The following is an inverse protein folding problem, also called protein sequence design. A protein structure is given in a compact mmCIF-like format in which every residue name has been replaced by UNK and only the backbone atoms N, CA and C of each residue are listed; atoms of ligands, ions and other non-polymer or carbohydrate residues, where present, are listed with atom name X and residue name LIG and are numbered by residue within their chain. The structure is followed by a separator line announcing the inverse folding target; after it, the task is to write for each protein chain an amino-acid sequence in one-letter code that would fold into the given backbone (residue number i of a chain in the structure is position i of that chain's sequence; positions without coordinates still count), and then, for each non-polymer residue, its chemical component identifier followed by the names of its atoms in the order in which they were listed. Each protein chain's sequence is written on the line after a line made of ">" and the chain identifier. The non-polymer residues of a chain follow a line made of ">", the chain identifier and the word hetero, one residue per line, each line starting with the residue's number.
data_IF_648666000736
#
_entry.id   IF_648666000736
#
_cell.length_a   1.000
_cell.length_b   1.000
_cell.length_c   1.000
_cell.angle_alpha   90.00
_cell.angle_beta   90.00
_cell.angle_gamma   90.00
#
_symmetry.space_group_name_H-M   'P 1'
#
loop_
_entity.id
_entity.type
_entity.pdbx_description
1 polymer ?
#
# COMPACT_ATOMS: atom_id res chain seq x y z
N UNK A 1 -20.32 -35.07 -6.32
CA UNK A 1 -20.59 -33.79 -6.66
C UNK A 1 -20.53 -32.65 -6.36
N UNK A 2 -19.44 -32.16 -7.54
CA UNK A 2 -18.32 -30.90 -7.23
C UNK A 2 -19.49 -29.33 -6.48
N UNK A 3 -19.62 -28.88 -5.48
CA UNK A 3 -20.17 -27.89 -4.94
C UNK A 3 -19.05 -26.36 -5.23
N UNK A 4 -18.95 -26.04 -6.55
CA UNK A 4 -18.71 -24.61 -6.88
C UNK A 4 -18.79 -23.58 -6.43
N UNK A 5 -18.54 -22.84 -5.34
CA UNK A 5 -18.99 -21.73 -4.91
C UNK A 5 -18.65 -21.09 -5.96
N UNK A 6 -19.45 -19.85 -5.65
CA UNK A 6 -19.65 -18.91 -7.00
C UNK A 6 -19.32 -17.40 -6.35
N UNK A 7 -17.84 -16.88 -6.37
CA UNK A 7 -17.64 -16.20 -5.61
C UNK A 7 -17.82 -14.87 -6.87
N UNK A 8 -18.73 -13.58 -6.01
CA UNK A 8 -18.98 -12.56 -6.79
C UNK A 8 -17.97 -11.59 -6.05
N UNK A 9 -17.06 -10.86 -6.41
CA UNK A 9 -16.26 -10.13 -6.17
C UNK A 9 -17.23 -8.47 -6.57
N UNK A 10 -18.13 -8.41 -5.45
CA UNK A 10 -19.20 -6.83 -5.46
C UNK A 10 -17.69 -5.63 -5.17
N UNK A 11 -17.12 -5.26 -6.65
CA UNK A 11 -16.49 -3.71 -6.32
C UNK A 11 -17.77 -3.27 -6.77
N UNK A 12 -18.01 -1.63 -6.38
CA UNK A 12 -18.36 -0.67 -6.87
C UNK A 12 -18.23 -1.06 -8.36
N UNK A 13 -19.43 -1.03 -9.21
CA UNK A 13 -19.20 -1.27 -10.59
C UNK A 13 -18.96 -0.19 -11.95
N UNK A 14 -18.32 0.86 -11.42
CA UNK A 14 -17.46 1.50 -12.15
C UNK A 14 -16.11 2.21 -11.35
N UNK A 15 -15.45 1.77 -10.66
CA UNK A 15 -13.84 1.88 -9.95
C UNK A 15 -13.17 2.55 -11.18
N UNK A 16 -12.62 3.53 -11.35
CA UNK A 16 -11.67 3.97 -11.69
C UNK A 16 -10.59 4.69 -11.23
N UNK A 17 -9.01 4.80 -11.19
CA UNK A 17 -7.89 4.89 -10.59
C UNK A 17 -7.10 5.95 -11.76
N UNK A 18 -7.04 7.13 -11.35
CA UNK A 18 -6.18 8.09 -11.78
C UNK A 18 -5.09 8.57 -11.14
N UNK A 19 -3.55 8.57 -11.59
CA UNK A 19 -2.25 9.05 -11.01
C UNK A 19 -2.05 10.63 -11.69
N UNK A 20 -1.92 11.16 -11.11
CA UNK A 20 -1.89 12.91 -10.93
C UNK A 20 -0.88 13.03 -10.55
N UNK A 21 0.20 14.50 -10.75
CA UNK A 21 0.98 14.77 -10.37
C UNK A 21 0.99 16.49 -10.48
N UNK A 22 1.02 16.67 -8.46
CA UNK A 22 0.38 17.77 -8.09
C UNK A 22 1.60 18.56 -7.43
N UNK A 23 1.64 19.99 -7.70
CA UNK A 23 2.61 21.03 -7.19
C UNK A 23 1.59 21.74 -6.25
N UNK A 24 2.81 22.01 -5.42
CA UNK A 24 2.70 23.25 -4.11
C UNK A 24 2.68 22.23 -3.06
N UNK A 25 3.23 21.07 -3.09
CA UNK A 25 3.26 20.11 -1.67
C UNK A 25 4.82 20.80 -1.46
N UNK A 26 5.18 20.95 -0.03
CA UNK A 26 6.24 21.04 0.47
C UNK A 26 6.96 20.26 1.44
N UNK A 27 5.91 19.29 1.66
CA UNK A 27 6.63 18.51 2.98
C UNK A 27 5.84 17.46 2.99
N UNK A 28 5.74 16.35 3.92
CA UNK A 28 4.79 15.15 4.29
C UNK A 28 3.20 15.62 5.02
N UNK A 29 3.70 16.55 6.02
CA UNK A 29 2.41 17.01 6.31
C UNK A 29 1.65 17.57 4.74
N UNK A 30 1.88 18.22 4.01
CA UNK A 30 1.10 18.56 2.52
C UNK A 30 0.48 17.35 2.09
N UNK A 31 1.41 16.06 1.87
CA UNK A 31 0.91 14.93 1.26
C UNK A 31 -0.72 14.24 2.05
N UNK A 32 -0.53 14.47 3.20
CA UNK A 32 -1.30 13.81 4.46
C UNK A 32 -2.84 14.78 4.60
N UNK A 33 -2.40 16.03 4.28
CA UNK A 33 -3.39 17.01 3.90
C UNK A 33 -4.63 16.39 2.96
N UNK A 34 -4.02 16.18 1.46
CA UNK A 34 -4.50 16.00 0.38
C UNK A 34 -5.24 14.63 1.03
N UNK A 35 -4.74 13.64 1.50
CA UNK A 35 -5.19 12.27 1.54
C UNK A 35 -6.47 12.55 2.32
N UNK A 36 -6.17 12.96 3.92
CA UNK A 36 -7.37 13.50 4.36
C UNK A 36 -8.60 14.12 3.88
N UNK A 37 -8.71 14.94 3.11
CA UNK A 37 -9.52 15.60 2.83
C UNK A 37 -10.02 15.08 1.15
N UNK A 38 -9.36 14.22 0.57
CA UNK A 38 -9.74 13.11 -0.51
C UNK A 38 -10.61 12.21 -0.44
N UNK A 39 -10.19 11.45 0.87
CA UNK A 39 -10.80 10.67 1.33
C UNK A 39 -12.28 10.76 2.37
N UNK A 40 -12.11 12.37 2.33
CA UNK A 40 -13.08 12.72 3.21
C UNK A 40 -14.42 13.16 2.39
N UNK A 41 -13.74 13.24 0.72
CA UNK A 41 -14.78 13.59 -0.62
C UNK A 41 -15.61 12.47 -0.62
N UNK A 42 -17.03 12.66 -1.10
CA UNK A 42 -17.74 11.63 -1.80
C UNK A 42 -17.79 10.86 -2.66
N UNK A 43 -17.71 10.42 -3.14
CA UNK A 43 -16.98 9.21 -4.46
C UNK A 43 -15.84 9.09 -4.15
N UNK A 44 -14.83 9.26 -3.62
CA UNK A 44 -13.59 8.96 -3.50
C UNK A 44 -13.50 7.79 -2.71
N UNK A 45 -12.58 6.89 -3.04
CA UNK A 45 -12.38 5.16 -2.27
C UNK A 45 -11.30 5.06 -1.38
N UNK A 46 -10.50 5.62 -1.91
CA UNK A 46 -8.71 5.72 -1.49
C UNK A 46 -8.08 6.84 -2.62
N UNK A 47 -7.34 7.32 -0.94
CA UNK A 47 -6.01 8.30 -1.73
C UNK A 47 -5.00 7.74 -0.88
N UNK A 48 -3.39 8.04 -2.21
CA UNK A 48 -2.36 8.07 -1.74
C UNK A 48 -1.48 9.02 -2.49
N UNK A 49 -0.81 9.91 -1.70
CA UNK A 49 0.14 11.00 -2.11
C UNK A 49 1.41 10.75 -1.40
N UNK A 50 2.21 11.20 -2.47
CA UNK A 50 3.91 11.02 -2.32
C UNK A 50 4.53 12.69 -2.47
N UNK A 51 4.86 13.47 -1.71
CA UNK A 51 5.34 14.93 -1.72
C UNK A 51 7.10 15.08 -2.26
N UNK A 52 7.41 14.00 -2.31
CA UNK A 52 8.97 13.49 -2.79
C UNK A 52 8.90 13.48 -4.08
N UNK A 53 7.83 12.89 -4.70
CA UNK A 53 7.80 12.26 -6.31
C UNK A 53 6.46 13.50 -6.80
N UNK A 54 6.14 14.34 -5.95
CA UNK A 54 4.61 14.72 -6.65
C UNK A 54 3.82 14.69 -6.94
N UNK A 55 3.59 12.78 -6.47
CA UNK A 55 2.39 12.05 -7.43
C UNK A 55 1.58 11.69 -6.20
N UNK A 56 0.01 11.57 -6.22
CA UNK A 56 -0.98 11.07 -5.98
C UNK A 56 -1.53 10.05 -7.27
N UNK A 57 -2.16 8.85 -6.34
CA UNK A 57 -2.58 7.83 -6.69
C UNK A 57 -4.38 8.41 -5.80
N UNK A 58 -5.66 8.03 -6.89
CA UNK A 58 -6.76 8.28 -6.47
C UNK A 58 -7.79 7.38 -7.20
N UNK A 59 -7.91 6.32 -6.05
CA UNK A 59 -9.43 5.81 -6.67
C UNK A 59 -10.63 5.82 -6.32
N UNK A 60 -11.57 6.11 -7.58
CA UNK A 60 -12.94 6.71 -7.63
C UNK A 60 -14.23 5.77 -7.81
N UNK A 61 -15.07 6.21 -7.66
CA UNK A 61 -16.35 5.39 -7.90
C UNK A 61 -16.71 6.38 -8.93
N UNK A 62 -16.83 5.58 -10.54
CA UNK A 62 -16.63 6.60 -11.47
C UNK A 62 -18.76 6.88 -11.84
N UNK A 63 -19.75 6.30 -11.04
CA UNK A 63 -20.96 6.51 -10.87
C UNK A 63 -21.11 7.60 -10.23
N UNK A 64 -20.38 8.20 -9.49
CA UNK A 64 -20.74 9.47 -8.43
C UNK A 64 -19.56 10.74 -8.86
N UNK A 65 -18.72 10.44 -9.64
CA UNK A 65 -17.66 11.19 -9.61
C UNK A 65 -16.28 10.98 -10.77
N UNK A 66 -15.80 12.22 -12.06
CA UNK A 66 -15.66 11.70 -12.78
C UNK A 66 -14.32 12.63 -12.37
N UNK A 67 -12.95 11.85 -13.44
CA UNK A 67 -11.65 12.16 -13.40
C UNK A 67 -11.68 14.06 -13.12
N UNK A 68 -12.42 14.86 -13.80
CA UNK A 68 -12.39 16.14 -14.06
C UNK A 68 -12.66 16.40 -12.40
N UNK A 69 -14.12 15.97 -11.42
CA UNK A 69 -14.20 16.47 -10.40
C UNK A 69 -13.25 15.60 -9.18
N UNK A 70 -12.11 14.53 -9.67
CA UNK A 70 -11.27 14.43 -8.58
C UNK A 70 -10.09 15.68 -8.91
N UNK A 71 -9.89 15.98 -10.21
CA UNK A 71 -8.91 16.93 -10.47
C UNK A 71 -9.18 18.50 -9.88
N UNK A 72 -10.67 18.53 -9.28
CA UNK A 72 -11.40 20.06 -9.12
C UNK A 72 -11.00 19.66 -7.62
N UNK A 73 -11.51 18.49 -7.06
CA UNK A 73 -11.34 18.65 -5.53
C UNK A 73 -9.96 18.62 -4.71
N UNK A 74 -9.08 17.66 -5.60
CA UNK A 74 -7.34 18.31 -5.42
C UNK A 74 -6.94 19.61 -5.08
N UNK A 75 -7.64 20.36 -6.15
CA UNK A 75 -7.26 22.16 -6.46
C UNK A 75 -7.76 22.71 -5.40
N UNK A 76 -9.11 21.87 -4.69
CA UNK A 76 -9.71 22.91 -3.49
C UNK A 76 -9.51 22.71 -2.22
N UNK A 77 -8.05 21.89 -2.34
CA UNK A 77 -7.89 21.44 -0.83
C UNK A 77 -7.03 22.70 -0.22
N UNK A 78 -6.34 23.33 -0.98
CA UNK A 78 -5.38 24.18 -0.48
C UNK A 78 -4.58 25.11 -1.54
N UNK A 79 -3.65 25.20 -1.42
CA UNK A 79 -2.62 25.71 -2.52
C UNK A 79 -1.68 24.79 -3.15
N UNK A 80 -2.81 24.30 -3.75
CA UNK A 80 -2.17 22.87 -4.70
C UNK A 80 -3.14 22.92 -5.72
N UNK A 81 -2.16 22.19 -6.92
CA UNK A 81 -2.52 22.59 -8.03
C UNK A 81 -2.48 20.84 -9.47
N UNK A 82 -2.80 20.23 -10.10
CA UNK A 82 -2.67 18.89 -10.49
C UNK A 82 -1.88 19.82 -12.23
N UNK A 83 -0.60 19.76 -12.75
CA UNK A 83 -0.38 19.78 -13.52
C UNK A 83 -0.01 18.83 -14.88
N UNK A 84 -0.25 17.83 -14.42
CA UNK A 84 -0.34 16.49 -15.42
C UNK A 84 -0.85 15.41 -15.00
N UNK A 85 -1.82 14.84 -15.83
CA UNK A 85 -2.53 13.46 -15.56
C UNK A 85 -1.67 12.52 -16.75
N UNK A 86 -1.02 11.85 -15.47
CA UNK A 86 0.06 10.96 -15.73
C UNK A 86 -0.53 9.32 -16.27
N UNK A 87 -1.69 9.81 -17.30
CA UNK A 87 -2.36 8.56 -18.11
C UNK A 87 -1.47 6.97 -17.75
N UNK A 88 -1.77 6.23 -17.44
CA UNK A 88 -1.27 4.80 -17.02
C UNK A 88 -0.80 4.57 -18.97
N UNK A 89 0.62 3.91 -19.07
CA UNK A 89 1.19 3.40 -19.68
C UNK A 89 0.33 1.58 -19.06
N UNK A 90 -0.52 1.07 -20.14
CA UNK A 90 -1.22 -0.29 -19.84
C UNK A 90 -0.03 -1.45 -19.09
N UNK A 91 0.05 -1.47 -17.84
CA UNK A 91 0.78 -3.15 -17.73
C UNK A 91 -0.45 -3.91 -17.91
N UNK A 92 -0.38 -4.43 -19.57
CA UNK A 92 -1.12 -5.12 -20.13
C UNK A 92 -0.25 -6.60 -19.87
N UNK A 93 -0.78 -7.36 -18.93
CA UNK A 93 -0.64 -8.75 -18.85
C UNK A 93 -1.95 -8.95 -19.24
N UNK A 94 -1.49 -9.71 -20.55
CA UNK A 94 -2.53 -9.94 -21.88
C UNK A 94 -2.94 -11.36 -21.54
N UNK A 95 -3.75 -11.90 -20.85
CA UNK A 95 -4.00 -13.55 -20.58
C UNK A 95 -5.37 -13.56 -21.45
N UNK A 96 -5.29 -14.26 -22.31
CA UNK A 96 -6.43 -14.65 -23.44
C UNK A 96 -7.06 -15.43 -23.01
N UNK A 97 -7.61 -16.25 -21.91
CA UNK A 97 -8.77 -16.46 -21.70
C UNK A 97 -9.70 -15.68 -20.89
N UNK A 98 -11.02 -15.87 -21.14
CA UNK A 98 -12.24 -14.97 -20.79
C UNK A 98 -11.71 -14.19 -19.14
N UNK A 99 -11.83 -12.93 -19.15
CA UNK A 99 -11.26 -12.11 -18.33
C UNK A 99 -11.95 -12.03 -16.42
N UNK A 100 -12.29 -13.36 -16.35
CA UNK A 100 -12.75 -13.93 -14.96
C UNK A 100 -12.72 -15.16 -14.40
N UNK A 101 -11.75 -15.69 -15.15
CA UNK A 101 -11.71 -17.15 -14.28
C UNK A 101 -10.25 -17.18 -13.75
N UNK A 102 -10.75 -17.61 -12.53
CA UNK A 102 -8.56 -18.10 -12.04
C UNK A 102 -8.78 -19.34 -11.16
N UNK A 103 -7.68 -20.28 -11.19
CA UNK A 103 -7.57 -21.09 -10.82
C UNK A 103 -7.32 -21.35 -9.68
N UNK A 104 -7.06 -20.16 -8.45
CA UNK A 104 -6.30 -19.78 -7.42
C UNK A 104 -7.27 -18.33 -7.11
N UNK A 105 -7.82 -18.14 -6.13
CA UNK A 105 -8.03 -16.58 -5.08
C UNK A 105 -7.69 -17.01 -3.57
N UNK A 106 -6.50 -15.30 -3.70
CA UNK A 106 -6.06 -15.69 -2.48
C UNK A 106 -6.98 -13.93 -2.13
N UNK A 107 -7.06 -13.87 -0.93
CA UNK A 107 -7.60 -12.88 -0.24
C UNK A 107 -6.95 -12.54 1.14
N UNK A 108 -6.27 -11.26 0.80
CA UNK A 108 -5.52 -10.95 1.50
C UNK A 108 -3.47 -10.48 1.03
N UNK A 109 -3.12 -9.60 1.71
CA UNK A 109 -1.60 -9.72 1.09
C UNK A 109 -0.30 -9.87 1.69
N UNK A 110 -0.79 -10.71 2.69
CA UNK A 110 0.43 -11.13 3.91
C UNK A 110 1.07 -11.90 3.24
N UNK A 111 2.27 -12.54 3.95
CA UNK A 111 2.96 -13.58 4.10
C UNK A 111 2.76 -14.80 3.66
N UNK A 112 1.34 -15.35 4.58
CA UNK A 112 0.74 -16.32 3.51
C UNK A 112 0.55 -16.13 2.48
N UNK A 113 -0.12 -15.06 2.02
CA UNK A 113 -1.09 -14.69 0.56
C UNK A 113 0.18 -15.15 -0.43
N UNK A 114 1.53 -14.28 -0.02
CA UNK A 114 2.61 -14.33 -0.99
C UNK A 114 3.33 -15.63 -1.13
N UNK A 115 3.22 -16.84 -0.33
CA UNK A 115 3.45 -18.00 -0.28
C UNK A 115 3.19 -18.65 -0.51
N UNK A 116 1.54 -18.45 -0.87
CA UNK A 116 0.49 -19.46 -1.80
C UNK A 116 0.42 -18.94 -3.04
N UNK A 117 0.47 -17.32 -3.38
CA UNK A 117 1.03 -17.26 -5.19
C UNK A 117 2.18 -17.71 -5.32
N UNK A 118 3.62 -17.85 -4.32
CA UNK A 118 4.43 -18.51 -5.42
C UNK A 118 4.89 -19.75 -5.60
N UNK A 119 3.90 -20.59 -4.51
CA UNK A 119 3.37 -21.65 -4.55
C UNK A 119 2.48 -22.38 -6.30
N UNK A 120 1.58 -21.15 -5.97
CA UNK A 120 0.91 -21.27 -7.68
C UNK A 120 1.66 -21.19 -8.85
N UNK A 121 2.14 -19.68 -8.89
CA UNK A 121 3.01 -19.61 -10.30
C UNK A 121 3.97 -20.85 -10.29
N UNK A 122 4.56 -21.37 -9.19
CA UNK A 122 5.44 -22.89 -9.48
C UNK A 122 4.18 -24.08 -10.30
N UNK A 123 3.42 -24.31 -9.98
CA UNK A 123 2.56 -24.76 -10.37
C UNK A 123 1.61 -24.60 -11.80
N UNK A 124 2.50 -23.29 -12.72
CA UNK A 124 1.17 -22.88 -13.54
C UNK A 124 -0.03 -22.27 -13.10
N UNK A 125 -0.79 -21.97 -12.48
CA UNK A 125 -2.16 -21.85 -11.79
C UNK A 125 -1.98 -20.22 -11.93
N UNK A 126 -3.22 -19.46 -12.99
CA UNK A 126 -3.66 -18.62 -12.84
C UNK A 126 -4.35 -18.02 -11.36
N UNK A 127 -3.90 -16.86 -10.99
CA UNK A 127 -4.16 -16.87 -9.55
C UNK A 127 -4.29 -15.04 -9.51
N UNK A 128 -5.71 -15.08 -8.72
CA UNK A 128 -5.83 -13.49 -8.46
C UNK A 128 -5.47 -13.31 -6.98
N UNK A 129 -4.56 -12.33 -6.53
CA UNK A 129 -4.55 -11.82 -5.31
C UNK A 129 -5.51 -10.43 -4.83
N UNK A 130 -6.44 -10.60 -3.89
CA UNK A 130 -6.80 -9.34 -3.36
C UNK A 130 -6.81 -8.85 -1.84
N UNK A 131 -6.46 -7.77 -1.97
CA UNK A 131 -5.38 -6.77 -0.66
C UNK A 131 -6.65 -5.49 -0.40
N UNK A 132 -6.96 -5.13 0.80
CA UNK A 132 -7.10 -4.00 1.46
C UNK A 132 -6.87 -3.40 2.39
N UNK A 133 -7.11 -2.55 2.69
CA UNK A 133 -6.89 -1.92 4.23
C UNK A 133 -5.32 -1.54 4.47
N UNK A 134 -4.76 -2.59 4.09
CA UNK A 134 -3.26 -1.94 4.10
C UNK A 134 -2.18 -2.30 3.06
N UNK A 135 -1.26 -1.82 2.61
CA UNK A 135 -0.29 -2.18 1.48
C UNK A 135 0.11 -3.95 1.35
N UNK A 136 0.37 -4.59 -0.26
CA UNK A 136 0.97 -5.61 0.16
C UNK A 136 2.11 -5.38 1.23
N UNK A 137 2.01 -6.88 1.50
CA UNK A 137 3.45 -7.28 2.89
C UNK A 137 2.45 -7.46 3.97
N UNK A 138 1.50 -7.18 4.74
CA UNK A 138 0.46 -7.23 5.28
C UNK A 138 1.02 -6.80 7.15
N UNK A 139 0.12 -6.94 7.99
CA UNK A 139 0.43 -6.66 9.26
C UNK A 139 1.39 -6.54 9.75
N UNK A 140 2.30 -7.67 9.73
CA UNK A 140 4.00 -8.11 9.93
C UNK A 140 5.03 -6.89 9.37
N UNK A 141 4.76 -6.86 8.26
CA UNK A 141 6.26 -5.63 7.94
C UNK A 141 5.12 -4.51 8.08
N UNK A 142 4.03 -4.20 7.25
CA UNK A 142 3.74 -2.56 7.94
C UNK A 142 3.48 -2.03 9.05
N UNK A 143 2.81 -2.81 10.31
CA UNK A 143 2.16 -2.36 11.01
C UNK A 143 2.47 -3.01 12.29
N UNK A 144 2.78 -4.15 12.04
CA UNK A 144 3.18 -4.66 13.40
C UNK A 144 4.70 -5.31 13.60
N UNK A 145 5.34 -6.35 13.29
CA UNK A 145 6.59 -7.04 13.94
C UNK A 145 7.78 -5.72 13.42
N UNK A 146 7.66 -5.62 12.28
CA UNK A 146 8.96 -5.14 11.87
C UNK A 146 9.20 -2.80 12.22
N UNK A 147 7.89 -2.66 12.49
CA UNK A 147 8.45 -1.14 12.93
C UNK A 147 8.00 -1.40 14.44
N UNK A 148 7.33 -2.36 15.70
CA UNK A 148 7.93 -2.44 16.68
C UNK A 148 8.80 -3.25 17.49
N UNK A 149 9.56 -4.16 16.42
CA UNK A 149 11.36 -4.47 16.86
C UNK A 149 12.01 -3.25 16.46
N UNK A 150 12.06 -2.78 15.16
CA UNK A 150 12.88 -1.62 15.10
C UNK A 150 12.97 -0.36 16.26
N UNK A 151 11.60 0.21 16.55
CA UNK A 151 11.56 0.93 17.92
C UNK A 151 11.92 0.84 19.12
N UNK A 152 11.84 -1.27 19.39
CA UNK A 152 11.99 -1.91 21.14
C UNK A 152 13.72 -1.99 20.66
N UNK A 153 14.36 -1.71 19.75
CA UNK A 153 15.94 -1.92 19.35
C UNK A 153 16.37 -0.25 19.72
N UNK A 154 15.52 1.03 19.21
CA UNK A 154 16.05 2.05 19.36
C UNK A 154 16.14 2.13 20.94
N UNK A 155 14.94 1.60 21.91
CA UNK A 155 14.61 2.09 23.34
C UNK A 155 15.68 1.57 24.05
N UNK A 156 15.68 -0.02 23.65
CA UNK A 156 17.29 -0.65 24.43
C UNK A 156 18.54 0.07 24.46
N UNK A 157 18.77 0.58 23.26
CA UNK A 157 19.87 1.23 22.70
C UNK A 157 20.42 2.53 23.89
N UNK A 158 18.75 3.14 23.69
CA UNK A 158 19.06 4.70 24.75
C UNK A 158 19.40 4.05 26.55
N UNK A 159 18.66 2.78 26.32
CA UNK A 159 18.26 2.16 27.95
C UNK A 159 19.55 1.75 28.02
N UNK A 160 20.75 0.93 27.35
CA UNK A 160 22.14 0.89 27.40
C UNK A 160 23.04 2.04 27.80
N UNK A 161 23.05 3.17 26.94
CA UNK A 161 23.71 4.14 27.15
C UNK A 161 23.04 4.93 28.21
N UNK A 162 22.08 5.12 29.00
CA UNK A 162 21.90 5.56 30.01
C UNK A 162 21.76 4.62 31.57
N UNK A 163 21.38 3.15 31.34
CA UNK A 163 21.59 2.42 32.37
C UNK A 163 22.74 1.78 32.16
N UNK A 164 23.27 0.87 33.31
CA UNK A 164 24.81 0.01 33.28
C UNK A 164 24.84 -0.63 34.64
N UNK A 165 24.37 -2.09 34.98
CA UNK A 165 24.32 -3.07 35.74
C UNK A 165 26.16 -3.41 36.57
N UNK A 166 27.25 -2.59 35.46
CA UNK A 166 28.23 -2.83 35.73
C UNK A 166 28.70 -1.16 37.27
N UNK A 167 29.11 -1.56 37.88
CA UNK A 167 29.60 -0.29 38.61
C UNK A 167 30.55 0.50 38.47
N UNK A 168 31.53 -0.24 37.64
CA UNK A 168 32.77 0.52 36.62
C UNK A 168 32.26 1.60 35.45
N UNK A 169 31.38 1.20 34.91
CA UNK A 169 30.46 1.97 34.10
C UNK A 169 30.06 2.79 34.32
N UNK A 170 29.97 3.63 34.12
CA UNK A 170 29.05 5.46 34.15
C UNK A 170 28.36 5.97 32.64
N UNK A 171 27.24 5.27 32.79
CA UNK A 171 26.43 5.81 31.57
C UNK A 171 26.45 7.50 31.34
N UNK A 172 26.89 8.06 30.00
CA UNK A 172 26.74 9.25 29.95
C UNK A 172 25.17 9.81 29.69
N UNK A 173 24.09 9.03 29.47
CA UNK A 173 23.25 9.13 28.32
C UNK A 173 23.43 9.03 26.80
N UNK A 174 22.02 9.82 26.21
CA UNK A 174 21.84 9.50 24.86
C UNK A 174 21.48 10.77 24.54
N UNK A 175 21.44 11.73 23.36
CA UNK A 175 20.51 12.60 22.60
C UNK A 175 19.82 11.62 21.84
N UNK A 176 18.45 11.93 22.17
CA UNK A 176 17.54 10.79 21.17
C UNK A 176 16.63 12.02 20.33
N UNK A 177 16.80 12.46 18.45
CA UNK A 177 16.69 12.73 17.35
C UNK A 177 15.39 11.40 17.24
N UNK A 178 14.02 11.87 17.74
CA UNK A 178 12.85 10.77 17.96
C UNK A 178 12.32 10.56 16.38
N UNK A 179 12.59 12.10 15.33
CA UNK A 179 12.02 12.08 14.45
C UNK A 179 13.23 11.05 12.86
N UNK A 180 14.09 11.44 13.31
CA UNK A 180 14.99 10.96 12.65
C UNK A 180 14.88 9.32 12.45
N UNK A 181 14.60 8.79 14.16
CA UNK A 181 14.18 7.05 14.41
C UNK A 181 12.84 6.87 13.74
N UNK A 182 11.76 8.05 13.74
CA UNK A 182 10.64 7.65 13.06
C UNK A 182 10.70 7.44 11.32
N UNK A 183 11.88 8.38 10.63
CA UNK A 183 12.05 8.56 9.69
C UNK A 183 13.13 6.95 9.26
N UNK A 184 13.67 6.80 10.00
CA UNK A 184 14.64 5.40 9.11
C UNK A 184 13.37 4.11 9.85
N UNK A 185 12.46 3.88 10.45
CA UNK A 185 11.37 3.04 10.51
C UNK A 185 10.93 3.12 9.20
N UNK A 186 10.45 3.98 9.19
CA UNK A 186 9.23 4.38 7.76
C UNK A 186 10.34 3.92 5.88
N UNK A 187 11.56 3.91 6.12
CA UNK A 187 12.36 3.62 5.42
C UNK A 187 12.44 2.42 5.30
N UNK A 188 12.98 1.80 6.25
CA UNK A 188 12.87 -0.30 6.72
C UNK A 188 12.05 -1.09 6.75
N UNK A 189 10.57 0.03 6.74
CA UNK A 189 9.06 -0.55 6.27
C UNK A 189 9.30 -0.71 4.78
N UNK A 190 9.20 0.58 4.31
CA UNK A 190 8.90 0.16 2.61
C UNK A 190 9.92 -0.44 1.95
N UNK A 191 11.44 -0.43 2.11
CA UNK A 191 12.47 -1.34 1.71
C UNK A 191 12.20 -2.94 1.84
N UNK A 192 11.60 -3.30 2.97
CA UNK A 192 11.54 -4.82 3.23
C UNK A 192 9.93 -5.13 2.30
N UNK A 193 9.32 -4.16 2.32
CA UNK A 193 7.57 -4.22 1.98
C UNK A 193 8.04 -4.34 0.23
N UNK A 194 8.92 -3.50 -0.62
CA UNK A 194 9.32 -3.75 -2.02
C UNK A 194 10.16 -5.11 -1.91
N UNK A 195 11.46 -5.29 -1.30
CA UNK A 195 12.83 -6.73 -1.19
C UNK A 195 11.87 -7.52 -0.84
N UNK A 196 11.01 -7.64 -0.09
CA UNK A 196 10.48 -9.20 -0.10
C UNK A 196 9.07 -9.81 -0.11
N UNK A 197 8.55 -8.55 -1.15
CA UNK A 197 7.08 -8.93 -1.47
C UNK A 197 7.01 -8.68 -2.86
N UNK A 198 6.98 -7.58 -3.38
CA UNK A 198 7.11 -7.12 -4.58
C UNK A 198 7.99 -7.46 -5.84
N UNK A 199 9.12 -7.62 -4.50
CA UNK A 199 10.31 -7.77 -5.97
C UNK A 199 10.12 -9.54 -6.42
N UNK A 200 9.54 -9.99 -5.42
CA UNK A 200 9.90 -11.55 -5.19
C UNK A 200 8.46 -12.23 -6.10
N UNK A 201 7.43 -11.60 -6.58
CA UNK A 201 6.32 -11.68 -7.52
C UNK A 201 6.89 -10.78 -8.57
N UNK A 202 7.54 -9.83 -8.85
CA UNK A 202 7.25 -9.07 -10.27
C UNK A 202 7.59 -10.02 -11.64
N UNK A 203 8.01 -10.73 -11.29
CA UNK A 203 8.32 -11.89 -12.96
C UNK A 203 7.28 -12.97 -12.82
N UNK A 204 6.05 -12.79 -12.36
CA UNK A 204 4.89 -13.68 -12.13
C UNK A 204 4.30 -13.75 -13.61
N UNK A 205 4.14 -14.09 -13.96
CA UNK A 205 3.27 -14.09 -15.19
C UNK A 205 1.88 -14.17 -15.02
N UNK A 206 1.69 -15.44 -14.46
CA UNK A 206 -0.03 -16.21 -13.99
C UNK A 206 -0.38 -15.38 -12.59
N UNK A 207 0.17 -13.90 -12.15
CA UNK A 207 -0.51 -13.54 -10.92
C UNK A 207 -1.16 -12.73 -11.26
N UNK A 208 -2.23 -12.00 -10.95
CA UNK A 208 -2.49 -10.95 -10.93
C UNK A 208 -3.15 -10.04 -9.68
N UNK A 209 -2.80 -8.89 -8.88
CA UNK A 209 -2.48 -8.03 -7.77
C UNK A 209 -3.63 -7.12 -7.83
N UNK A 210 -4.55 -7.24 -6.84
CA UNK A 210 -5.60 -6.19 -7.06
C UNK A 210 -5.56 -5.58 -5.50
N UNK A 211 -6.17 -4.22 -5.39
CA UNK A 211 -6.53 -3.44 -4.27
C UNK A 211 -8.09 -2.87 -3.89
N UNK A 212 -8.63 -3.99 -3.08
CA UNK A 212 -9.92 -4.23 -3.17
C UNK A 212 -10.04 -4.95 -2.25
N UNK A 213 -11.87 -4.56 -1.93
CA UNK A 213 -12.38 -5.79 -0.66
C UNK A 213 -13.29 -6.72 -1.52
N UNK A 214 -13.07 -8.05 -1.05
CA UNK A 214 -13.62 -9.23 -1.46
C UNK A 214 -14.84 -9.88 -0.90
N UNK A 215 -15.99 -10.27 -1.76
CA UNK A 215 -17.17 -10.36 -1.22
C UNK A 215 -17.47 -11.81 -1.49
N UNK A 216 -17.47 -12.76 -0.40
CA UNK A 216 -18.29 -14.01 -0.89
C UNK A 216 -19.74 -13.47 -1.08
N UNK A 217 -20.17 -14.56 -2.02
CA UNK A 217 -21.41 -14.34 -2.60
C UNK A 217 -22.59 -15.56 -3.12
N UNK A 218 -23.59 -15.63 -2.71
CA UNK A 218 -23.99 -17.34 -3.01
C UNK A 218 -24.13 -17.56 -4.01
#
# INVERSE_FOLDING_TARGET
>A
MKNTAKMKIKMPQNRETITLEIEGMTCEGCATHIEKDMNATEGVLSSTVNHETGKGEFTFDADKMSKANVIDAINSVGDYSVVNNVDEEEVSAVNSKGQNQFDLIIIGGGSAAFSAAIKAEGLGLTTLMVNAGLDFGGTCVNVGCVPSKNLIRAAETVRLATHSNFKGIKPKGADIDFAQIIKDKKALVASLQQQKYMDVVSDFENLIMRTGWAELVD
#
